data_IF_369287944574
#
_entry.id   IF_369287944574
#
_cell.length_a   1.000
_cell.length_b   1.000
_cell.length_c   1.000
_cell.angle_alpha   90.00
_cell.angle_beta   90.00
_cell.angle_gamma   90.00
#
_symmetry.space_group_name_H-M   'P 1'
#
loop_
_entity.id
_entity.type
_entity.pdbx_description
1 polymer ?
#
# COMPACT_ATOMS: atom_id res chain seq x y z
N UNK A 1 23.24 -0.68 6.86
CA UNK A 1 22.95 -2.40 6.12
C UNK A 1 22.23 -2.20 5.12
N UNK A 2 23.11 -2.00 3.67
CA UNK A 2 22.52 -2.00 2.59
C UNK A 2 21.61 -3.55 1.89
N UNK A 3 20.43 -3.70 2.24
CA UNK A 3 19.75 -5.19 1.09
C UNK A 3 19.99 -4.71 -0.17
N UNK A 4 20.54 -5.63 -0.70
CA UNK A 4 20.35 -5.91 -2.49
C UNK A 4 19.26 -6.83 -2.72
N UNK A 5 17.96 -6.00 -3.51
CA UNK A 5 16.91 -7.02 -3.84
C UNK A 5 17.73 -6.96 -5.06
N UNK A 6 17.24 -8.34 -5.77
CA UNK A 6 17.57 -9.32 -6.64
C UNK A 6 16.67 -9.45 -7.58
N UNK A 7 16.99 -9.21 -9.21
CA UNK A 7 16.45 -9.63 -10.09
C UNK A 7 16.82 -10.95 -10.32
N UNK A 8 15.46 -11.68 -10.99
CA UNK A 8 15.74 -13.49 -11.14
C UNK A 8 17.01 -13.67 -11.65
N UNK A 9 17.58 -13.04 -13.13
CA UNK A 9 18.38 -13.42 -13.57
C UNK A 9 19.69 -13.34 -12.71
N UNK A 10 19.15 -12.88 -11.47
CA UNK A 10 20.90 -12.85 -10.52
C UNK A 10 21.29 -14.56 -10.20
N UNK A 11 19.96 -15.15 -10.01
CA UNK A 11 19.89 -16.60 -9.50
C UNK A 11 20.35 -17.32 -10.22
N UNK A 12 20.23 -17.37 -11.79
CA UNK A 12 20.93 -17.95 -13.02
C UNK A 12 22.06 -17.73 -13.01
N UNK A 13 22.87 -16.21 -12.85
CA UNK A 13 24.22 -15.77 -13.10
C UNK A 13 24.72 -16.41 -12.24
N UNK A 14 24.76 -17.14 -10.51
CA UNK A 14 24.93 -17.19 -9.69
C UNK A 14 25.53 -18.77 -9.73
N UNK A 15 24.24 -19.31 -10.55
CA UNK A 15 24.46 -20.94 -11.29
C UNK A 15 25.49 -21.48 -12.62
N UNK A 16 25.49 -20.16 -12.88
CA UNK A 16 27.05 -20.03 -14.21
C UNK A 16 28.06 -19.65 -13.83
N UNK A 17 28.51 -19.34 -12.92
CA UNK A 17 29.55 -19.37 -12.03
C UNK A 17 30.24 -18.13 -12.21
N UNK A 18 29.06 -17.23 -12.50
CA UNK A 18 29.65 -15.68 -12.58
C UNK A 18 29.56 -15.31 -11.36
N UNK A 19 30.19 -15.44 -10.31
CA UNK A 19 31.39 -14.52 -9.74
C UNK A 19 31.06 -13.02 -8.84
N UNK A 20 30.96 -12.37 -10.34
CA UNK A 20 30.56 -10.49 -10.06
C UNK A 20 29.91 -10.23 -8.63
N UNK A 21 28.41 -11.05 -8.78
CA UNK A 21 27.80 -10.73 -8.09
C UNK A 21 27.80 -10.63 -6.49
N UNK A 22 28.36 -11.91 -6.17
CA UNK A 22 29.06 -12.54 -4.98
C UNK A 22 30.01 -11.59 -4.29
N UNK A 23 31.18 -10.99 -5.48
CA UNK A 23 32.06 -10.45 -5.08
C UNK A 23 31.72 -8.65 -4.70
N UNK A 24 30.79 -8.71 -5.55
CA UNK A 24 30.13 -7.34 -5.29
C UNK A 24 29.82 -7.33 -3.46
N UNK A 25 28.82 -8.33 -3.42
CA UNK A 25 28.40 -8.33 -1.76
C UNK A 25 29.72 -8.41 -0.74
N UNK A 26 30.43 -9.75 -1.37
CA UNK A 26 31.49 -9.47 -0.12
C UNK A 26 31.92 -7.93 -0.07
N UNK A 27 32.19 -7.03 -1.31
CA UNK A 27 32.69 -5.99 -1.29
C UNK A 27 32.31 -4.89 -0.38
N UNK A 28 30.96 -4.96 -0.74
CA UNK A 28 29.85 -3.81 0.06
C UNK A 28 28.95 -4.39 1.34
N UNK A 29 29.10 -5.23 1.52
CA UNK A 29 28.47 -5.60 2.90
C UNK A 29 27.08 -5.87 2.70
N UNK A 30 26.97 -6.41 1.26
CA UNK A 30 25.14 -6.14 0.97
C UNK A 30 24.88 -7.85 1.15
N UNK A 31 23.11 -7.75 1.22
CA UNK A 31 22.74 -9.05 1.85
C UNK A 31 21.61 -9.25 0.20
N UNK A 32 21.55 -10.29 -0.05
CA UNK A 32 21.08 -11.09 -1.05
C UNK A 32 19.62 -11.12 -0.45
N UNK A 33 18.35 -10.54 -0.97
CA UNK A 33 17.30 -10.43 -0.73
C UNK A 33 16.17 -11.74 -2.33
N UNK A 34 15.16 -11.80 -1.65
CA UNK A 34 14.05 -12.51 -2.33
C UNK A 34 13.02 -12.15 -2.49
N UNK A 35 12.20 -12.35 -3.53
CA UNK A 35 11.02 -11.06 -3.30
C UNK A 35 10.13 -12.30 -3.87
N UNK A 36 8.74 -12.18 -3.74
CA UNK A 36 7.71 -13.02 -4.40
C UNK A 36 7.54 -12.82 -5.64
N UNK A 37 7.71 -12.13 -6.14
CA UNK A 37 8.13 -11.96 -8.18
C UNK A 37 9.14 -12.87 -8.65
N UNK A 38 10.36 -13.13 -7.86
CA UNK A 38 11.62 -13.91 -7.93
C UNK A 38 11.01 -15.11 -8.20
N UNK A 39 10.35 -15.61 -7.10
CA UNK A 39 10.13 -16.98 -6.54
C UNK A 39 8.37 -17.26 -7.80
N UNK A 40 7.46 -16.64 -7.63
CA UNK A 40 7.16 -16.71 -9.04
C UNK A 40 7.51 -17.02 -10.44
N UNK A 41 8.60 -16.33 -11.15
CA UNK A 41 9.14 -16.18 -12.20
C UNK A 41 9.78 -17.96 -12.39
N UNK A 42 10.50 -18.12 -10.84
CA UNK A 42 11.37 -19.54 -10.84
C UNK A 42 10.34 -21.02 -11.05
N UNK A 43 9.51 -20.72 -10.10
CA UNK A 43 8.65 -21.67 -9.64
C UNK A 43 7.42 -21.94 -10.16
N UNK A 44 7.30 -21.16 -11.59
CA UNK A 44 6.11 -20.87 -12.50
C UNK A 44 6.62 -21.41 -13.76
N UNK A 45 5.87 -21.84 -14.50
CA UNK A 45 6.10 -22.73 -15.77
C UNK A 45 7.21 -23.64 -15.72
N UNK A 46 7.13 -24.65 -14.64
CA UNK A 46 8.50 -25.34 -14.62
C UNK A 46 7.73 -26.75 -15.75
N UNK A 47 8.53 -27.24 -16.32
CA UNK A 47 7.64 -28.68 -17.30
C UNK A 47 9.08 -29.74 -17.22
N UNK A 48 8.67 -30.71 -17.73
CA UNK A 48 9.36 -32.02 -17.62
C UNK A 48 11.27 -31.56 -18.55
N UNK A 49 11.30 -30.38 -19.28
CA UNK A 49 12.58 -30.22 -20.08
C UNK A 49 13.54 -29.44 -18.87
N UNK A 50 12.33 -28.39 -18.32
CA UNK A 50 13.26 -27.16 -17.62
C UNK A 50 13.53 -27.63 -16.06
N UNK A 51 12.73 -29.06 -15.48
CA UNK A 51 12.84 -28.93 -14.43
C UNK A 51 13.87 -28.96 -13.60
N UNK A 52 14.92 -29.31 -13.63
CA UNK A 52 16.51 -29.77 -13.32
C UNK A 52 17.14 -28.63 -13.46
N UNK A 53 17.13 -27.51 -14.47
CA UNK A 53 17.41 -26.05 -14.76
C UNK A 53 16.71 -25.28 -13.45
N UNK A 54 15.02 -25.61 -13.59
CA UNK A 54 14.84 -25.02 -12.03
C UNK A 54 14.87 -25.39 -10.96
N UNK A 55 15.24 -26.40 -10.29
CA UNK A 55 15.67 -27.41 -9.08
C UNK A 55 16.99 -26.29 -8.98
N UNK A 56 18.18 -26.18 -9.99
CA UNK A 56 19.41 -25.76 -9.61
C UNK A 56 19.12 -24.28 -9.14
N UNK A 57 17.94 -23.56 -10.03
CA UNK A 57 17.70 -21.90 -9.35
C UNK A 57 17.14 -21.72 -7.53
N UNK A 58 16.29 -23.01 -7.70
CA UNK A 58 15.83 -22.76 -5.99
C UNK A 58 17.15 -23.04 -5.44
N UNK A 59 18.03 -24.05 -5.87
CA UNK A 59 18.92 -24.19 -5.09
C UNK A 59 20.03 -23.12 -4.17
N UNK A 60 19.68 -22.91 -5.63
CA UNK A 60 21.32 -21.24 -5.41
C UNK A 60 20.30 -19.81 -4.45
N UNK A 61 19.07 -19.78 -4.79
CA UNK A 61 18.20 -19.26 -3.75
C UNK A 61 18.58 -19.16 -2.37
N UNK A 62 18.14 -21.27 -2.00
CA UNK A 62 17.75 -21.85 -0.78
C UNK A 62 19.63 -21.02 -0.06
N UNK A 63 20.91 -21.29 -0.92
CA UNK A 63 22.23 -21.35 -0.79
C UNK A 63 22.77 -19.62 -0.59
N UNK A 64 22.31 -19.13 -1.20
CA UNK A 64 22.75 -17.67 -1.23
C UNK A 64 22.00 -16.59 -0.74
N UNK A 65 20.49 -16.81 -0.31
CA UNK A 65 19.67 -15.70 0.30
C UNK A 65 19.58 -15.22 1.67
N UNK A 66 20.22 -14.30 2.02
CA UNK A 66 20.43 -13.68 3.46
C UNK A 66 18.77 -13.62 3.57
N UNK A 67 17.81 -13.36 3.24
CA UNK A 67 16.34 -12.62 3.18
C UNK A 67 15.32 -13.42 2.17
N UNK A 68 13.84 -13.58 2.75
CA UNK A 68 12.84 -13.67 1.83
C UNK A 68 12.00 -12.12 2.71
N UNK A 69 11.98 -11.33 1.47
CA UNK A 69 10.89 -10.69 1.56
C UNK A 69 9.14 -10.71 1.34
N UNK A 70 8.37 -10.08 2.45
CA UNK A 70 7.42 -10.20 2.17
C UNK A 70 6.28 -10.30 1.36
N UNK A 71 5.19 -10.07 0.52
CA UNK A 71 4.58 -9.80 -0.71
C UNK A 71 4.41 -8.06 -0.25
N UNK A 72 4.60 -7.23 -1.48
CA UNK A 72 3.81 -6.01 -1.33
C UNK A 72 2.40 -5.78 -0.65
N UNK A 73 1.50 -6.53 -1.30
CA UNK A 73 0.07 -7.09 -0.68
C UNK A 73 -0.05 -7.31 1.04
N UNK A 74 0.96 -8.25 1.75
CA UNK A 74 0.86 -8.38 3.02
C UNK A 74 1.89 -7.41 4.05
N UNK A 75 2.68 -6.57 2.89
CA UNK A 75 3.65 -5.97 3.72
C UNK A 75 2.62 -4.32 3.94
N UNK A 76 1.60 -4.13 3.11
CA UNK A 76 1.13 -2.99 3.27
C UNK A 76 -0.35 -3.28 3.82
N UNK A 77 -0.98 -4.52 3.48
CA UNK A 77 -2.13 -4.98 4.94
C UNK A 77 -1.59 -4.82 6.47
N UNK A 78 -0.38 -5.71 6.40
CA UNK A 78 -0.02 -5.23 8.21
C UNK A 78 -0.01 -4.09 8.05
N UNK A 79 0.92 -2.72 7.51
CA UNK A 79 1.18 -1.05 7.73
C UNK A 79 -0.42 -0.67 7.87
N UNK A 80 -1.26 -0.91 6.80
CA UNK A 80 -2.92 -0.09 7.87
C UNK A 80 -2.92 -1.02 8.45
N UNK A 81 -2.81 -1.69 9.49
CA UNK A 81 -2.96 -2.76 10.38
C UNK A 81 -4.63 -3.76 10.48
N UNK A 82 -4.09 -4.41 8.99
CA UNK A 82 -4.79 -5.37 8.44
C UNK A 82 -4.52 -6.74 9.29
N UNK A 83 -5.14 -7.52 9.73
CA UNK A 83 -5.04 -8.99 10.07
C UNK A 83 -4.81 -9.85 8.67
N UNK A 84 -3.46 -10.61 8.31
CA UNK A 84 -3.40 -11.12 7.50
C UNK A 84 -3.86 -12.63 7.79
N UNK A 85 -4.48 -13.39 7.00
CA UNK A 85 -5.11 -14.58 7.59
C UNK A 85 -4.56 -15.82 6.85
N UNK A 86 -3.73 -15.66 5.48
CA UNK A 86 -3.18 -16.54 4.92
C UNK A 86 -2.21 -16.01 3.99
N UNK A 87 -0.79 -16.40 4.71
CA UNK A 87 0.45 -15.91 4.21
C UNK A 87 0.96 -16.87 3.12
N UNK A 88 1.01 -16.60 1.91
CA UNK A 88 2.35 -17.62 1.38
C UNK A 88 3.25 -17.39 1.60
N UNK A 89 3.83 -18.89 2.49
CA UNK A 89 5.30 -18.87 2.60
C UNK A 89 6.19 -18.87 1.57
N UNK A 90 6.45 -18.12 0.71
CA UNK A 90 7.17 -18.16 -0.46
C UNK A 90 8.56 -19.03 -0.62
N UNK A 91 9.21 -18.78 0.49
CA UNK A 91 10.51 -19.78 0.85
C UNK A 91 9.93 -21.56 0.68
N UNK A 92 8.52 -21.55 1.16
CA UNK A 92 7.93 -23.18 1.12
C UNK A 92 7.99 -23.34 -0.62
N UNK A 93 7.83 -22.41 -1.00
CA UNK A 93 7.37 -22.70 -2.34
C UNK A 93 8.87 -23.01 -3.55
N UNK A 94 9.83 -22.51 -3.02
CA UNK A 94 11.44 -22.67 -3.59
C UNK A 94 11.45 -24.31 -2.58
N UNK A 95 11.52 -24.06 -1.69
CA UNK A 95 11.94 -25.95 -0.94
C UNK A 95 11.40 -26.72 -1.69
N UNK A 96 9.82 -26.69 -1.92
CA UNK A 96 9.02 -28.07 -2.94
C UNK A 96 9.50 -28.11 -4.17
N UNK A 97 10.07 -26.91 -4.66
CA UNK A 97 10.78 -27.05 -6.16
C UNK A 97 11.74 -28.01 -5.99
N UNK A 98 12.44 -27.70 -4.96
CA UNK A 98 13.68 -27.80 -5.13
C UNK A 98 14.33 -29.27 -4.37
N UNK A 99 13.28 -29.96 -3.80
CA UNK A 99 13.32 -30.86 -3.36
C UNK A 99 12.47 -32.10 -3.74
N UNK A 100 11.58 -31.82 -4.69
CA UNK A 100 10.75 -32.79 -5.50
C UNK A 100 11.72 -33.62 -6.20
N UNK A 101 11.51 -34.93 -5.95
CA UNK A 101 12.42 -35.87 -6.44
C UNK A 101 12.34 -36.14 -8.26
N UNK A 102 11.39 -35.57 -8.80
CA UNK A 102 10.99 -35.54 -10.59
C UNK A 102 9.47 -34.77 -10.55
N UNK A 103 9.80 -34.03 -11.50
CA UNK A 103 8.50 -33.11 -12.24
C UNK A 103 7.29 -33.90 -11.53
N UNK A 104 7.09 -34.58 -12.20
CA UNK A 104 5.77 -35.52 -11.82
C UNK A 104 5.73 -35.52 -10.21
N UNK A 105 6.41 -35.87 -9.41
CA UNK A 105 6.37 -35.74 -7.80
C UNK A 105 5.90 -34.26 -7.25
N UNK A 106 6.39 -33.34 -8.11
CA UNK A 106 6.15 -32.23 -7.82
C UNK A 106 4.90 -31.75 -8.11
N UNK A 107 4.20 -31.92 -9.10
CA UNK A 107 2.62 -31.40 -9.57
C UNK A 107 1.95 -32.27 -8.86
N UNK A 108 1.49 -34.12 -8.70
CA UNK A 108 1.46 -34.59 -8.09
C UNK A 108 0.96 -34.70 -6.36
N UNK A 109 2.58 -34.42 -6.15
CA UNK A 109 2.78 -34.49 -4.39
C UNK A 109 3.64 -35.62 -4.16
N UNK A 110 4.54 -34.95 -3.38
CA UNK A 110 5.39 -36.32 -2.89
C UNK A 110 5.70 -35.78 -1.12
N UNK A 111 6.64 -36.74 -0.74
CA UNK A 111 6.70 -36.83 0.69
C UNK A 111 7.95 -36.14 0.71
N UNK A 112 8.38 -35.24 1.55
CA UNK A 112 9.78 -34.65 1.34
C UNK A 112 10.80 -35.47 2.08
N UNK A 113 11.96 -36.21 1.41
CA UNK A 113 12.32 -36.35 2.14
C UNK A 113 13.26 -36.19 2.95
N UNK A 114 13.63 -35.45 3.39
CA UNK A 114 14.41 -34.49 4.51
C UNK A 114 13.31 -33.96 5.45
N UNK A 115 12.45 -33.37 5.78
CA UNK A 115 11.45 -33.53 6.29
C UNK A 115 10.22 -34.28 6.82
N UNK A 116 9.85 -34.92 6.10
CA UNK A 116 8.70 -35.78 5.89
C UNK A 116 7.58 -34.88 6.04
N UNK A 117 7.79 -33.83 5.03
CA UNK A 117 6.13 -33.09 5.26
C UNK A 117 5.64 -33.51 3.50
N UNK A 118 4.43 -33.86 3.18
CA UNK A 118 3.57 -33.89 2.07
C UNK A 118 3.61 -32.62 1.60
N UNK A 119 4.18 -32.26 0.20
CA UNK A 119 4.32 -31.32 -0.61
C UNK A 119 3.71 -31.31 -1.94
N UNK A 120 3.53 -30.28 -2.48
CA UNK A 120 3.02 -30.09 -3.87
C UNK A 120 2.98 -28.83 -4.13
N UNK A 121 3.21 -28.69 -5.63
CA UNK A 121 3.04 -27.40 -6.11
C UNK A 121 2.15 -27.16 -6.73
N UNK A 122 1.37 -26.32 -6.80
CA UNK A 122 -0.30 -25.94 -7.73
C UNK A 122 0.60 -25.29 -9.28
N UNK A 123 1.24 -25.81 -9.88
CA UNK A 123 1.68 -25.11 -11.12
C UNK A 123 1.02 -23.98 -11.90
N UNK A 124 -0.60 -24.36 -12.60
CA UNK A 124 -1.10 -23.56 -12.87
C UNK A 124 -1.27 -22.53 -12.17
N UNK A 125 -1.98 -22.43 -10.64
CA UNK A 125 -1.91 -21.47 -9.43
C UNK A 125 -0.98 -20.36 -9.64
N UNK A 126 0.33 -21.09 -9.56
CA UNK A 126 1.08 -20.46 -9.79
C UNK A 126 1.71 -19.51 -11.51
N UNK A 127 1.37 -19.88 -12.16
CA UNK A 127 1.60 -19.57 -13.91
C UNK A 127 0.25 -18.25 -13.69
N UNK A 128 -0.91 -18.44 -13.21
CA UNK A 128 -1.84 -17.46 -12.99
C UNK A 128 -2.03 -16.59 -12.21
N UNK A 129 -0.94 -16.64 -11.16
CA UNK A 129 -0.35 -15.48 -10.05
C UNK A 129 0.51 -14.88 -11.29
N UNK A 130 1.21 -15.56 -11.49
CA UNK A 130 2.52 -14.61 -12.81
C UNK A 130 1.81 -14.03 -13.11
N UNK A 131 1.16 -14.38 -14.47
CA UNK A 131 0.47 -14.01 -15.03
C UNK A 131 -0.56 -12.94 -15.01
N UNK A 132 -1.07 -13.08 -13.66
CA UNK A 132 -2.49 -11.79 -12.99
C UNK A 132 -1.06 -10.74 -12.95
N UNK A 133 -0.42 -10.89 -11.62
CA UNK A 133 0.72 -10.53 -11.41
C UNK A 133 1.20 -9.23 -12.98
N UNK A 134 1.49 -10.22 -13.89
CA UNK A 134 2.38 -9.13 -15.28
C UNK A 134 0.99 -9.17 -16.10
N UNK A 135 -0.05 -9.31 -15.97
CA UNK A 135 -1.07 -8.50 -17.00
C UNK A 135 -1.81 -7.45 -16.41
N UNK A 136 -1.91 -7.42 -14.73
CA UNK A 136 -2.07 -5.80 -14.25
C UNK A 136 -0.99 -5.22 -14.34
N UNK A 137 0.45 -5.47 -13.82
CA UNK A 137 1.18 -4.59 -14.28
C UNK A 137 1.20 -4.48 -15.95
N UNK A 138 1.63 -5.22 -16.77
CA UNK A 138 1.59 -5.01 -18.25
C UNK A 138 0.11 -3.91 -18.65
N UNK A 139 -0.70 -4.82 -18.45
CA UNK A 139 -2.49 -3.86 -18.90
C UNK A 139 -2.76 -2.48 -18.07
N UNK A 140 -2.56 -2.44 -16.64
CA UNK A 140 -2.26 -1.37 -16.11
C UNK A 140 -1.41 0.15 -16.26
N UNK A 141 -0.68 -0.69 -16.34
CA UNK A 141 0.74 0.67 -17.17
C UNK A 141 0.84 0.94 -18.14
N UNK A 142 0.12 -0.08 -19.70
CA UNK A 142 0.18 -0.22 -20.66
C UNK A 142 -1.16 1.27 -20.92
N UNK A 143 -1.96 0.33 -20.36
CA UNK A 143 -3.32 1.28 -20.54
C UNK A 143 -3.44 2.51 -19.53
N UNK A 144 -2.50 2.86 -18.40
CA UNK A 144 -2.00 4.46 -18.11
C UNK A 144 -0.98 5.00 -19.46
N UNK A 145 0.08 4.17 -20.06
CA UNK A 145 0.98 4.90 -20.77
C UNK A 145 0.26 5.19 -22.08
N UNK A 146 -0.51 4.61 -22.67
CA UNK A 146 -1.45 4.34 -23.70
C UNK A 146 -2.25 5.64 -23.52
N UNK A 147 -2.97 6.37 -22.82
CA UNK A 147 -3.91 7.13 -22.41
C UNK A 147 -2.94 8.62 -22.37
N UNK A 148 -2.03 8.05 -21.97
CA UNK A 148 -1.38 9.74 -21.87
C UNK A 148 -0.46 9.95 -23.58
N UNK A 149 -0.01 8.64 -23.88
CA UNK A 149 1.00 8.48 -25.26
C UNK A 149 0.16 7.34 -26.04
N UNK A 150 -0.78 7.75 -27.11
CA UNK A 150 -1.84 7.03 -27.18
C UNK A 150 -0.84 6.44 -28.72
N UNK A 151 0.18 6.40 -29.22
CA UNK A 151 0.96 5.28 -30.41
C UNK A 151 1.81 4.66 -29.64
N UNK A 152 1.94 4.20 -27.92
CA UNK A 152 2.67 3.67 -27.50
C UNK A 152 2.70 2.32 -28.12
N UNK A 153 1.08 1.65 -27.84
CA UNK A 153 0.59 0.49 -28.53
C UNK A 153 0.77 -0.03 -30.44
N UNK A 154 0.49 1.32 -30.81
CA UNK A 154 0.95 1.14 -32.51
C UNK A 154 2.68 0.97 -33.16
N UNK A 155 3.05 1.54 -31.88
CA UNK A 155 4.88 1.79 -31.77
C UNK A 155 5.48 0.19 -31.43
N UNK A 156 4.40 -0.67 -30.58
CA UNK A 156 4.75 -2.04 -30.39
C UNK A 156 4.19 -3.23 -31.12
N UNK A 157 2.91 -2.63 -32.24
CA UNK A 157 2.68 -3.50 -33.21
C UNK A 157 3.10 -3.83 -34.46
N UNK A 158 4.32 -2.74 -34.57
CA UNK A 158 5.05 -2.41 -35.80
C UNK A 158 5.94 -3.02 -35.60
N UNK A 159 5.87 -4.73 -35.33
CA UNK A 159 6.76 -5.63 -35.89
C UNK A 159 8.26 -5.53 -35.63
N UNK A 160 9.27 -4.70 -35.25
CA UNK A 160 10.40 -4.41 -35.36
C UNK A 160 11.14 -4.33 -34.55
N UNK A 161 10.54 -4.30 -32.50
CA UNK A 161 11.80 -4.81 -31.96
C UNK A 161 12.54 -5.90 -32.15
N UNK A 162 13.19 -6.15 -32.77
CA UNK A 162 13.96 -6.83 -32.91
C UNK A 162 15.25 -6.67 -31.99
N UNK A 163 15.19 -8.19 -31.09
CA UNK A 163 16.37 -7.92 -29.84
C UNK A 163 16.85 -6.68 -29.20
N UNK A 164 15.81 -5.24 -28.77
CA UNK A 164 16.81 -4.39 -28.27
C UNK A 164 17.66 -4.97 -27.50
N UNK A 165 18.84 -4.87 -27.76
CA UNK A 165 20.57 -4.71 -27.15
C UNK A 165 19.81 -3.56 -26.04
N UNK A 166 19.77 -3.90 -24.62
CA UNK A 166 19.15 -3.03 -23.63
C UNK A 166 19.45 -1.86 -24.34
N UNK A 167 18.59 -1.51 -24.12
CA UNK A 167 19.07 0.04 -24.39
C UNK A 167 19.10 0.64 -23.31
N UNK A 168 20.20 0.95 -22.92
CA UNK A 168 20.84 1.95 -21.40
C UNK A 168 20.31 3.29 -21.42
N UNK A 169 18.55 3.37 -21.71
CA UNK A 169 17.97 4.86 -21.48
C UNK A 169 17.02 4.45 -20.28
N UNK A 170 17.48 4.61 -19.00
CA UNK A 170 16.69 4.60 -17.78
C UNK A 170 14.98 5.19 -18.32
N UNK A 171 14.31 4.07 -17.89
CA UNK A 171 12.85 4.03 -18.00
C UNK A 171 12.62 5.37 -16.53
N UNK A 172 12.12 6.66 -17.07
CA UNK A 172 11.74 7.31 -15.90
C UNK A 172 10.65 7.30 -15.62
N UNK A 173 10.45 6.56 -14.46
CA UNK A 173 9.15 6.60 -13.69
C UNK A 173 8.60 7.81 -13.40
N UNK A 174 7.40 8.50 -13.41
CA UNK A 174 6.87 9.53 -13.18
C UNK A 174 6.12 9.37 -12.00
N UNK A 175 5.65 10.48 -11.11
CA UNK A 175 4.98 10.73 -9.95
C UNK A 175 3.84 10.07 -10.02
N UNK A 176 3.27 10.13 -11.08
CA UNK A 176 1.93 9.35 -11.63
C UNK A 176 1.78 8.03 -11.81
N UNK A 177 2.80 7.22 -12.21
CA UNK A 177 2.35 6.01 -12.18
C UNK A 177 3.09 5.46 -10.74
N UNK A 178 3.35 5.82 -9.72
CA UNK A 178 3.98 5.81 -8.41
C UNK A 178 2.37 5.47 -7.55
N UNK A 179 1.60 6.28 -8.23
CA UNK A 179 0.41 6.56 -7.64
C UNK A 179 -0.61 5.13 -7.90
N UNK A 180 -0.63 5.25 -8.84
CA UNK A 180 -1.45 3.90 -9.78
C UNK A 180 -0.73 2.40 -9.24
N UNK A 181 0.69 2.25 -9.10
CA UNK A 181 0.83 1.10 -8.20
C UNK A 181 1.05 0.63 -7.26
N UNK A 182 0.47 1.90 -6.63
CA UNK A 182 0.28 2.14 -5.17
C UNK A 182 -1.44 1.38 -5.19
N UNK A 183 -2.22 2.04 -5.68
CA UNK A 183 -3.44 1.53 -5.81
C UNK A 183 -3.52 0.46 -5.79
N UNK A 184 -3.03 -0.35 -6.98
CA UNK A 184 -3.47 -1.57 -7.39
C UNK A 184 -2.45 -2.65 -6.59
N UNK A 185 -1.99 -2.57 -5.42
CA UNK A 185 -1.04 -2.97 -4.38
C UNK A 185 -2.15 -3.10 -3.04
N UNK A 186 -2.69 -1.67 -2.91
CA UNK A 186 -3.51 -1.53 -1.80
C UNK A 186 -4.89 -2.42 -2.39
N UNK A 187 -5.58 -2.80 -3.37
CA UNK A 187 -6.64 -3.47 -3.96
C UNK A 187 -6.51 -4.80 -3.69
N UNK A 188 -5.27 -5.58 -3.84
CA UNK A 188 -4.78 -6.80 -3.61
C UNK A 188 -4.59 -6.88 -1.90
N UNK A 189 -3.87 -5.66 -0.83
CA UNK A 189 -4.07 -6.33 0.33
C UNK A 189 -5.26 -6.32 1.27
N UNK A 190 -6.24 -5.35 0.38
CA UNK A 190 -7.60 -5.82 0.89
C UNK A 190 -8.04 -7.22 0.72
N UNK A 191 -7.42 -7.88 -0.25
CA UNK A 191 -8.00 -8.92 -1.02
C UNK A 191 -7.19 -9.99 0.66
N UNK A 192 -6.22 -9.86 0.45
CA UNK A 192 -5.12 -10.65 1.23
C UNK A 192 -5.52 -10.77 2.66
N UNK A 193 -5.85 -9.37 3.59
CA UNK A 193 -6.63 -9.42 4.88
C UNK A 193 -7.98 -9.69 5.28
N UNK A 194 -8.58 -10.25 3.99
CA UNK A 194 -9.66 -10.81 4.16
C UNK A 194 -10.90 -9.46 5.30
N UNK A 195 -10.35 -8.67 5.42
CA UNK A 195 -11.24 -7.21 5.74
C UNK A 195 -12.05 -7.01 4.83
N UNK A 196 -13.14 -7.12 5.52
CA UNK A 196 -14.34 -6.64 4.22
C UNK A 196 -14.87 -5.05 4.73
N UNK A 197 -14.11 -4.41 5.38
CA UNK A 197 -14.44 -3.13 6.03
C UNK A 197 -14.35 -2.02 5.00
N UNK A 198 -13.76 -2.50 3.83
CA UNK A 198 -13.87 -0.96 2.43
C UNK A 198 -15.31 -1.47 1.56
N UNK A 199 -15.49 -2.79 1.92
CA UNK A 199 -16.94 -3.18 1.05
C UNK A 199 -18.39 -2.90 1.31
N UNK A 200 -18.10 -3.06 3.07
CA UNK A 200 -19.14 -2.60 4.13
C UNK A 200 -19.41 -1.00 3.82
N UNK A 201 -18.33 -0.03 3.78
CA UNK A 201 -17.82 1.10 3.53
C UNK A 201 -18.79 1.78 2.32
N UNK A 202 -18.56 0.72 1.16
CA UNK A 202 -18.58 1.17 -0.28
C UNK A 202 -20.20 0.85 -0.46
N UNK A 203 -21.32 0.41 0.72
CA UNK A 203 -22.61 0.13 0.95
C UNK A 203 -23.28 1.86 0.66
N UNK A 204 -22.01 2.20 1.33
CA UNK A 204 -22.58 4.14 1.70
C UNK A 204 -21.91 5.03 0.19
N UNK A 205 -21.42 4.24 -0.50
CA UNK A 205 -20.95 5.45 -1.52
C UNK A 205 -21.91 6.01 -2.19
N UNK A 206 -23.42 5.51 -2.20
CA UNK A 206 -24.72 6.92 -2.72
C UNK A 206 -24.98 7.65 -1.53
N UNK A 207 -24.58 7.88 -0.37
CA UNK A 207 -24.49 8.91 0.48
C UNK A 207 -23.56 10.24 0.44
N UNK A 208 -22.61 9.57 -0.28
CA UNK A 208 -21.70 10.27 -0.32
C UNK A 208 -21.43 11.09 -2.06
N UNK A 209 -22.31 12.61 -1.78
CA UNK A 209 -22.28 13.39 -3.48
C UNK A 209 -21.10 13.65 -4.09
N UNK A 210 -20.45 14.04 -2.82
CA UNK A 210 -19.02 14.12 -3.86
C UNK A 210 -17.84 14.14 -2.89
N UNK A 211 -16.83 13.61 -3.49
CA UNK A 211 -15.14 13.80 -2.54
C UNK A 211 -13.94 14.94 -3.06
N UNK A 212 -13.27 15.87 -2.30
CA UNK A 212 -12.78 16.49 -3.39
C UNK A 212 -11.26 16.65 -2.13
N UNK A 213 -10.61 17.07 -3.17
CA UNK A 213 -8.79 17.12 -2.25
C UNK A 213 -8.46 18.69 -2.62
N UNK A 214 -7.63 19.19 -1.39
CA UNK A 214 -7.32 20.73 -2.02
C UNK A 214 -7.24 21.31 -0.58
N UNK A 215 -6.99 22.74 -0.78
CA UNK A 215 -7.31 23.78 0.17
C UNK A 215 -8.54 23.07 0.68
N UNK A 216 -8.68 23.47 2.22
CA UNK A 216 -10.35 23.60 2.27
C UNK A 216 -10.99 24.75 2.07
N UNK A 217 -10.46 25.45 2.40
CA UNK A 217 -11.27 27.03 2.17
C UNK A 217 -11.71 27.46 0.64
N UNK A 218 -10.84 26.87 -0.03
CA UNK A 218 -11.13 26.86 -1.73
C UNK A 218 -12.47 25.95 -2.26
N UNK A 219 -12.19 24.45 -1.43
CA UNK A 219 -13.42 23.76 -1.15
C UNK A 219 -14.30 24.10 -0.78
N UNK A 220 -14.75 24.76 0.17
CA UNK A 220 -15.63 25.51 0.70
C UNK A 220 -16.48 26.63 0.04
N UNK A 221 -15.33 27.50 -0.26
CA UNK A 221 -15.64 28.75 -1.35
C UNK A 221 -16.59 28.00 -2.79
N UNK A 222 -15.62 27.36 -3.20
CA UNK A 222 -16.52 26.67 -4.35
C UNK A 222 -17.44 25.51 -3.89
N UNK A 223 -18.03 24.95 -2.75
CA UNK A 223 -18.99 24.21 -2.63
C UNK A 223 -20.07 25.61 -1.82
N UNK A 224 -19.74 26.75 -1.83
CA UNK A 224 -20.87 27.49 -1.23
C UNK A 224 -22.04 27.45 -1.27
N UNK A 225 -22.65 27.21 -2.65
CA UNK A 225 -23.91 27.08 -3.31
C UNK A 225 -24.60 25.65 -3.09
N UNK A 226 -24.22 25.13 -2.63
CA UNK A 226 -24.44 23.00 -2.08
C UNK A 226 -24.17 23.60 -0.23
N UNK A 227 -24.29 24.41 -0.08
CA UNK A 227 -23.80 24.93 1.66
C UNK A 227 -25.43 25.63 2.33
N UNK A 228 -25.93 25.16 2.77
CA UNK A 228 -27.56 26.19 2.78
C UNK A 228 -27.21 25.91 4.57
N UNK A 229 -28.78 26.61 4.66
CA UNK A 229 -28.83 26.84 6.03
C UNK A 229 -29.43 25.37 6.46
N UNK A 230 -30.16 24.82 5.53
CA UNK A 230 -30.17 23.31 6.12
C UNK A 230 -29.43 22.58 6.77
N UNK A 231 -27.84 22.63 5.82
CA UNK A 231 -26.67 21.68 6.13
C UNK A 231 -26.29 22.33 7.40
N UNK A 232 -25.74 20.40 7.93
CA UNK A 232 -24.79 20.46 8.89
C UNK A 232 -23.57 20.08 8.75
N UNK A 233 -22.59 20.97 9.27
CA UNK A 233 -21.34 20.83 8.86
C UNK A 233 -20.73 20.67 9.98
N UNK A 234 -19.82 19.61 10.14
CA UNK A 234 -18.61 19.30 11.31
C UNK A 234 -17.56 19.24 10.80
N UNK A 235 -16.43 20.04 11.32
CA UNK A 235 -15.25 20.82 11.31
C UNK A 235 -13.53 19.81 12.17
N UNK A 236 -12.57 18.94 11.36
CA UNK A 236 -11.93 18.41 12.20
C UNK A 236 -10.60 18.70 11.41
N UNK A 237 -10.24 20.03 11.87
CA UNK A 237 -9.23 20.59 11.41
C UNK A 237 -7.61 19.80 12.06
N UNK A 238 -6.37 20.13 11.39
CA UNK A 238 -4.97 19.43 11.76
C UNK A 238 -5.03 20.21 13.90
N UNK A 239 -5.12 18.83 14.51
CA UNK A 239 -4.69 19.54 15.76
C UNK A 239 -3.64 20.26 16.15
N UNK A 240 -3.46 20.78 17.37
CA UNK A 240 -2.16 21.71 17.99
C UNK A 240 -1.40 20.69 18.66
N UNK A 241 -1.72 20.40 19.07
CA UNK A 241 -0.40 19.10 19.96
C UNK A 241 -0.06 18.01 19.14
N UNK A 242 -1.04 17.40 18.64
CA UNK A 242 -1.37 15.78 18.25
C UNK A 242 -1.10 16.08 16.73
N UNK A 243 -1.07 17.03 15.97
CA UNK A 243 -0.37 17.74 14.83
C UNK A 243 0.67 16.60 14.32
N UNK A 244 1.57 16.95 14.96
CA UNK A 244 2.79 16.24 13.95
C UNK A 244 2.62 14.57 13.23
N UNK A 245 2.36 13.81 14.66
CA UNK A 245 2.16 12.65 14.50
C UNK A 245 0.62 12.53 13.40
N UNK A 246 -0.53 12.75 13.20
CA UNK A 246 -1.42 12.74 12.67
C UNK A 246 -1.88 13.41 11.16
N UNK A 247 -0.98 14.24 10.85
CA UNK A 247 -1.07 15.20 9.63
C UNK A 247 0.13 15.15 9.01
N UNK A 248 0.21 15.02 7.49
CA UNK A 248 0.93 15.23 6.65
C UNK A 248 1.49 17.13 6.71
N UNK A 249 0.23 17.70 6.50
CA UNK A 249 0.29 19.37 6.79
C UNK A 249 -0.36 19.94 7.86
N UNK A 250 0.00 20.09 8.64
CA UNK A 250 -0.38 20.77 10.27
C UNK A 250 -0.88 22.45 9.75
N UNK A 251 -1.92 22.68 10.63
CA UNK A 251 -2.21 24.22 10.90
C UNK A 251 -1.11 25.12 11.36
N UNK A 252 -0.76 26.41 11.38
CA UNK A 252 0.14 27.04 12.07
C UNK A 252 -0.83 28.13 13.15
N UNK A 253 -0.67 28.88 13.96
CA UNK A 253 -1.42 29.64 14.64
C UNK A 253 -2.58 30.43 13.80
N UNK A 254 -1.59 30.85 12.74
CA UNK A 254 -2.39 31.68 11.97
C UNK A 254 -3.90 30.93 10.98
N UNK A 255 -3.49 29.87 10.65
CA UNK A 255 -4.47 28.99 9.74
C UNK A 255 -5.95 28.52 11.11
N UNK A 256 -5.49 28.41 12.36
CA UNK A 256 -6.65 28.20 13.13
C UNK A 256 -7.59 29.45 13.27
N UNK A 257 -7.25 30.90 13.22
CA UNK A 257 -7.33 32.03 13.45
C UNK A 257 -8.58 31.97 11.88
N UNK A 258 -7.56 31.99 11.13
CA UNK A 258 -8.56 32.19 9.51
C UNK A 258 -9.66 31.18 9.32
N UNK A 259 -9.30 29.75 10.27
CA UNK A 259 -10.33 28.81 10.13
C UNK A 259 -11.84 29.48 11.21
N UNK A 260 -11.42 29.76 12.17
CA UNK A 260 -12.62 30.32 13.06
C UNK A 260 -13.32 31.70 12.69
N UNK A 261 -12.72 32.72 11.67
CA UNK A 261 -13.31 33.73 11.21
C UNK A 261 -13.61 33.01 9.65
N UNK A 262 -13.43 32.27 9.25
CA UNK A 262 -14.43 31.61 8.63
C UNK A 262 -15.84 30.69 8.81
N UNK A 263 -15.61 29.71 9.83
CA UNK A 263 -17.06 29.45 9.85
C UNK A 263 -17.81 30.39 10.90
N UNK A 264 -16.68 31.63 11.30
CA UNK A 264 -17.92 32.48 12.41
C UNK A 264 -19.00 33.24 11.28
N UNK A 265 -18.98 33.15 9.86
CA UNK A 265 -19.62 33.73 9.14
C UNK A 265 -20.69 32.99 7.95
N UNK A 266 -20.65 31.59 8.48
CA UNK A 266 -21.19 30.13 8.24
C UNK A 266 -22.79 30.45 8.97
N UNK A 267 -24.19 30.41 7.68
CA UNK A 267 -24.90 30.18 8.09
C UNK A 267 -25.76 29.21 8.69
N UNK A 268 -25.09 28.40 8.35
CA UNK A 268 -25.40 27.05 8.38
C UNK A 268 -25.29 26.23 9.68
N UNK A 269 -25.31 25.46 10.38
CA UNK A 269 -25.27 24.50 11.66
C UNK A 269 -24.14 24.48 11.23
N UNK A 270 -23.31 23.90 12.59
CA UNK A 270 -21.66 23.47 12.69
C UNK A 270 -21.16 23.23 13.71
N UNK A 271 -20.28 22.37 14.02
CA UNK A 271 -19.67 21.58 15.31
C UNK A 271 -18.73 21.62 14.49
N UNK A 272 -17.02 21.95 15.63
CA UNK A 272 -16.02 21.87 15.49
C UNK A 272 -15.25 20.65 16.74
N UNK A 273 -14.52 20.45 16.17
CA UNK A 273 -13.40 19.44 17.50
C UNK A 273 -12.06 19.80 17.32
N UNK A 274 -11.53 19.76 18.33
CA UNK A 274 -10.08 19.95 18.26
C UNK A 274 -9.14 18.69 19.66
N UNK A 275 -8.07 18.71 19.69
CA UNK A 275 -7.49 18.29 20.78
C UNK A 275 -7.05 19.26 21.55
N UNK A 276 -7.50 19.40 23.00
CA UNK A 276 -7.20 20.41 24.26
C UNK A 276 -6.34 21.00 24.33
N UNK A 277 -6.26 22.07 23.79
CA UNK A 277 -5.21 23.53 24.05
C UNK A 277 -5.79 24.09 24.45
N UNK A 278 -4.96 25.41 25.20
CA UNK A 278 -5.68 27.16 25.58
C UNK A 278 -5.49 27.59 24.83
N UNK A 279 -4.80 27.37 23.49
CA UNK A 279 -4.66 28.47 23.25
C UNK A 279 -5.96 28.45 21.76
N UNK A 280 -6.78 27.47 21.63
CA UNK A 280 -8.07 26.94 20.95
C UNK A 280 -9.08 27.32 22.36
N UNK A 281 -9.09 27.20 22.89
CA UNK A 281 -10.08 27.73 24.18
C UNK A 281 -10.18 29.15 24.32
N UNK A 282 -9.00 29.47 23.95
CA UNK A 282 -8.92 31.14 23.83
C UNK A 282 -9.55 31.86 22.97
N UNK A 283 -9.38 30.98 21.37
CA UNK A 283 -9.60 31.29 20.45
C UNK A 283 -11.29 31.61 20.20
N UNK A 284 -12.11 30.40 20.82
CA UNK A 284 -13.26 30.38 20.77
C UNK A 284 -13.91 31.08 21.99
N UNK A 285 -13.45 31.86 22.96
CA UNK A 285 -14.19 32.40 24.14
C UNK A 285 -14.85 33.03 23.99
N UNK A 286 -16.01 33.77 22.90
CA UNK A 286 -16.94 34.92 22.70
C UNK A 286 -18.05 33.84 23.04
N UNK A 287 -18.46 33.73 23.97
CA UNK A 287 -19.88 33.09 24.50
C UNK A 287 -20.59 33.49 23.26
N UNK A 288 -20.82 35.41 23.11
CA UNK A 288 -22.15 35.80 22.18
C UNK A 288 -21.91 34.99 21.04
N UNK A 289 -21.30 34.00 20.47
CA UNK A 289 -20.57 34.15 19.04
C UNK A 289 -21.09 32.38 19.29
N UNK A 290 -20.25 32.03 20.03
CA UNK A 290 -20.02 30.26 20.51
C UNK A 290 -20.07 29.85 21.36
N UNK A 291 -21.07 28.26 21.13
CA UNK A 291 -20.69 27.61 22.36
C UNK A 291 -19.73 26.76 21.98
N UNK A 292 -19.46 26.71 23.57
CA UNK A 292 -18.09 25.54 23.60
C UNK A 292 -18.36 24.60 24.86
N UNK A 293 -17.46 23.54 24.62
CA UNK A 293 -17.22 22.27 25.66
C UNK A 293 -16.11 21.77 25.78
N UNK A 294 -16.27 20.80 26.37
CA UNK A 294 -14.79 19.46 26.89
C UNK A 294 -15.26 18.68 27.04
N UNK A 295 -15.25 17.51 26.53
CA UNK A 295 -15.49 16.37 27.15
C UNK A 295 -14.45 15.59 27.06
N UNK A 296 -14.46 14.31 28.24
CA UNK A 296 -13.14 13.22 28.10
C UNK A 296 -13.05 11.86 26.93
N UNK A 297 -11.97 11.77 25.91
CA UNK A 297 -12.62 10.62 25.63
C UNK A 297 -11.75 9.17 25.92
N UNK A 298 -12.20 8.19 25.93
CA UNK A 298 -10.89 7.20 25.93
C UNK A 298 -10.39 6.60 24.85
N UNK A 299 -9.59 6.48 24.14
CA UNK A 299 -8.51 5.87 22.85
C UNK A 299 -8.64 4.52 23.63
N UNK A 300 -9.13 3.59 22.97
CA UNK A 300 -8.81 2.39 23.12
C UNK A 300 -7.85 1.81 21.95
N UNK A 301 -7.14 2.74 20.77
CA UNK A 301 -6.28 2.05 19.87
C UNK A 301 -4.50 1.56 20.64
N UNK A 302 -4.69 1.88 21.74
CA UNK A 302 -3.11 1.77 22.28
C UNK A 302 -3.45 0.98 23.18
N UNK A 303 -2.86 -0.54 23.21
CA UNK A 303 -2.94 -1.31 24.06
C UNK A 303 -2.09 -1.18 25.93
N UNK A 304 -0.88 -0.15 25.95
CA UNK A 304 -0.59 0.35 26.76
C UNK A 304 -1.19 1.74 27.64
N UNK A 305 -2.11 1.79 28.17
CA UNK A 305 -2.28 2.72 29.02
C UNK A 305 -3.97 3.33 27.93
N UNK A 306 -4.94 3.58 28.94
CA UNK A 306 -6.50 4.36 28.83
C UNK A 306 -6.02 5.14 29.68
N UNK A 307 -5.37 6.34 28.63
CA UNK A 307 -5.43 7.18 29.30
C UNK A 307 -6.76 8.59 28.88
N UNK A 308 -7.33 9.16 29.61
CA UNK A 308 -8.52 10.11 29.15
C UNK A 308 -8.20 11.07 29.00
N UNK A 309 -8.65 11.39 27.52
CA UNK A 309 -8.30 12.80 27.08
C UNK A 309 -9.22 13.72 26.58
N UNK A 310 -8.73 15.19 26.75
CA UNK A 310 -9.43 15.93 27.35
C UNK A 310 -9.90 16.52 25.69
N UNK A 311 -10.53 16.56 25.01
CA UNK A 311 -11.57 17.13 23.62
C UNK A 311 -11.98 18.43 23.98
N UNK A 312 -11.99 19.54 22.81
CA UNK A 312 -12.17 20.55 22.82
C UNK A 312 -13.93 20.48 21.78
N UNK A 313 -14.98 21.38 22.19
CA UNK A 313 -15.99 21.31 21.36
C UNK A 313 -16.32 22.81 20.92
N UNK A 314 -16.40 23.53 20.30
CA UNK A 314 -17.04 24.36 19.51
C UNK A 314 -17.97 24.57 18.88
N UNK A 315 -19.20 25.47 18.11
CA UNK A 315 -20.82 25.46 17.83
C UNK A 315 -21.15 26.37 17.75
N UNK A 316 -21.53 26.21 17.02
CA UNK A 316 -22.98 28.16 16.80
C UNK A 316 -24.33 27.56 17.68
N UNK A 317 -24.55 26.04 17.50
CA UNK A 317 -25.53 25.54 18.20
C UNK A 317 -25.82 25.45 19.85
N UNK A 318 -26.58 25.13 20.61
CA UNK A 318 -26.60 24.65 22.14
C UNK A 318 -25.93 23.17 22.21
N UNK A 319 -25.20 22.97 22.61
CA UNK A 319 -24.29 22.18 22.59
C UNK A 319 -25.06 20.84 23.50
N UNK A 320 -26.10 21.62 24.41
CA UNK A 320 -27.31 20.69 25.11
C UNK A 320 -28.28 19.94 24.33
N UNK A 321 -28.17 20.49 23.55
CA UNK A 321 -29.35 19.46 22.20
C UNK A 321 -28.46 18.38 21.32
N UNK A 322 -27.30 18.12 21.69
CA UNK A 322 -26.54 17.32 20.34
C UNK A 322 -26.67 15.59 21.96
#
# INVERSE_FOLDING_TARGET
>A
MKNIICDSNVWYDILSGNSNILNTLKATGGKLCVTPINILEIASKVDSNNFNYRQNVAKAIMDYADRYLMSNEVYLARYWGFKVNDEVHWKEAVLTLLRAPSYNDLVNGYIDPIDNVKRKQDLKLLESWREYHYKDFNTGIINAIQSIHPKYMERKADGNLKKHKKSKNLFEVKEEDIGASILACYERAKVVAKDNRIKELSKYKDKVLFIEEGNYLEVLKNKMEDITEETFIYFDPPYVNKAKNLYNFCFMENDHIILRDYIKKLKSNWLLSYDYDTSIENLYKDSKIFQKGCFEVTYTISESKRNKIKEFLASNINLSDL
#
